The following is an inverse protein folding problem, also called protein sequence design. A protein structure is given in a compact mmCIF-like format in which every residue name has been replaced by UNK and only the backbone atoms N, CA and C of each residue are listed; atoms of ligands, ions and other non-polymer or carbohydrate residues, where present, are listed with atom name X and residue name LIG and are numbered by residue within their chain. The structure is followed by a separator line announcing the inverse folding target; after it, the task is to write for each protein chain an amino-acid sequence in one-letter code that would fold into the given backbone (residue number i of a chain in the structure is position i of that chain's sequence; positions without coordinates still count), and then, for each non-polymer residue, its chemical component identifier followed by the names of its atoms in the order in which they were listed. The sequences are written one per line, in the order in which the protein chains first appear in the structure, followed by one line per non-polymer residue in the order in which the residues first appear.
data_IF_702630343503
#
_entry.id   IF_702630343503
#
_cell.length_a   1.000
_cell.length_b   1.000
_cell.length_c   1.000
_cell.angle_alpha   90.00
_cell.angle_beta   90.00
_cell.angle_gamma   90.00
#
_symmetry.space_group_name_H-M   'P 1'
#
loop_
_entity.id
_entity.type
_entity.pdbx_description
1 polymer ?
#
# COMPACT_ATOMS: atom_id res chain seq x y z
N UNK A 1 21.00 6.87 20.58
CA UNK A 1 19.85 7.32 19.46
C UNK A 1 18.36 6.79 19.80
N UNK A 2 17.61 6.52 21.08
CA UNK A 2 15.94 6.33 20.88
C UNK A 2 15.56 7.92 21.23
N UNK A 3 16.31 8.90 21.53
CA UNK A 3 16.25 10.19 21.53
C UNK A 3 15.72 11.46 20.07
N UNK A 4 16.46 10.69 18.98
CA UNK A 4 16.87 11.37 17.95
C UNK A 4 15.12 11.61 17.26
N UNK A 5 15.84 12.89 17.15
CA UNK A 5 14.28 13.27 15.83
C UNK A 5 14.50 13.13 14.42
N UNK A 6 13.53 13.05 14.08
CA UNK A 6 13.22 12.92 12.23
C UNK A 6 14.75 13.78 11.16
N UNK A 7 15.16 13.30 10.71
CA UNK A 7 16.24 13.73 10.03
C UNK A 7 18.00 14.38 10.61
N UNK A 8 17.75 13.95 11.98
CA UNK A 8 19.12 14.05 12.72
C UNK A 8 20.03 13.16 12.95
N UNK A 9 21.27 13.52 12.56
CA UNK A 9 22.36 12.22 12.72
C UNK A 9 23.28 11.76 13.78
N UNK A 10 23.31 10.68 14.51
CA UNK A 10 23.61 10.38 15.48
C UNK A 10 25.11 10.47 16.04
N UNK A 11 25.72 10.88 16.92
CA UNK A 11 26.89 10.84 17.47
C UNK A 11 27.49 9.42 17.05
N UNK A 12 28.83 9.76 16.55
CA UNK A 12 29.54 7.77 16.65
C UNK A 12 29.72 7.06 17.95
N UNK A 13 28.50 5.84 17.52
CA UNK A 13 28.83 5.14 18.45
C UNK A 13 29.33 3.66 17.99
N UNK A 14 29.75 3.58 19.25
CA UNK A 14 30.89 2.38 19.59
C UNK A 14 30.14 1.06 19.67
N UNK A 15 30.62 0.02 18.90
CA UNK A 15 30.22 -1.20 19.02
C UNK A 15 31.35 -2.09 18.96
N UNK A 16 31.12 -3.54 19.15
CA UNK A 16 32.68 -4.26 18.73
C UNK A 16 33.04 -4.54 17.41
N UNK A 17 32.10 -3.78 16.19
CA UNK A 17 32.62 -3.66 14.76
C UNK A 17 33.29 -2.89 14.63
N UNK A 18 33.73 -1.42 15.50
CA UNK A 18 33.88 -0.30 15.31
C UNK A 18 32.51 0.39 15.49
N UNK A 19 33.03 1.99 14.68
CA UNK A 19 32.42 3.54 15.01
C UNK A 19 30.86 3.33 13.69
N UNK A 20 29.51 3.28 14.53
CA UNK A 20 28.49 3.12 13.34
C UNK A 20 27.85 4.82 14.18
N UNK A 21 27.73 5.50 12.72
CA UNK A 21 26.74 6.59 12.32
C UNK A 21 25.61 6.59 12.11
N UNK A 22 24.50 6.76 12.89
CA UNK A 22 23.04 6.32 12.45
C UNK A 22 22.09 7.64 11.86
N UNK A 23 21.72 7.94 10.99
CA UNK A 23 20.81 8.71 10.89
C UNK A 23 19.47 8.68 10.62
N UNK A 24 18.31 9.09 11.35
CA UNK A 24 16.93 8.86 11.48
C UNK A 24 16.29 9.66 10.32
N UNK A 25 15.72 8.64 9.56
CA UNK A 25 14.91 9.53 8.24
C UNK A 25 13.73 9.94 8.53
N UNK A 26 12.92 9.40 9.62
CA UNK A 26 11.46 9.40 10.22
C UNK A 26 11.17 8.77 11.08
N UNK A 27 10.55 8.80 12.13
CA UNK A 27 9.80 8.10 13.52
C UNK A 27 8.31 7.61 13.08
N UNK A 28 8.60 6.34 13.40
CA UNK A 28 6.93 5.48 12.90
C UNK A 28 6.64 4.99 14.75
N UNK A 29 5.45 5.61 15.89
CA UNK A 29 5.26 5.03 16.62
C UNK A 29 5.04 3.46 16.54
N UNK A 30 5.44 2.81 17.27
CA UNK A 30 4.99 1.22 17.06
C UNK A 30 3.97 0.98 17.40
N UNK A 31 2.53 0.23 16.46
CA UNK A 31 1.02 0.07 16.73
C UNK A 31 -0.04 1.11 16.66
N UNK A 32 0.40 2.58 16.06
CA UNK A 32 -0.22 3.19 15.26
C UNK A 32 -0.54 2.89 13.88
N UNK A 33 -2.08 2.44 13.91
CA UNK A 33 -2.60 1.98 12.96
C UNK A 33 -2.13 3.43 11.27
N UNK A 34 -1.67 2.39 10.20
CA UNK A 34 -1.13 3.08 9.10
C UNK A 34 -2.68 2.83 8.02
N UNK A 35 -3.18 4.08 7.82
CA UNK A 35 -4.61 4.02 6.85
C UNK A 35 -4.21 3.22 5.56
N UNK A 36 -2.87 3.70 5.15
CA UNK A 36 -1.82 3.63 4.15
C UNK A 36 -1.91 2.06 3.65
N UNK A 37 -1.38 1.53 5.35
CA UNK A 37 -0.90 0.10 5.50
C UNK A 37 -1.74 -0.84 5.41
N UNK A 38 -3.15 -0.37 5.75
CA UNK A 38 -4.75 -1.16 5.80
C UNK A 38 -4.60 -2.08 4.02
N UNK A 39 -4.98 -3.16 4.21
CA UNK A 39 -5.59 -4.43 3.35
C UNK A 39 -7.07 -3.86 3.10
N UNK A 40 -7.99 -3.84 2.03
CA UNK A 40 -8.54 -3.40 1.14
C UNK A 40 -8.77 -4.68 0.06
N UNK A 41 -9.88 -5.22 0.17
CA UNK A 41 -11.07 -5.58 -0.74
C UNK A 41 -11.97 -4.62 -1.71
N UNK A 42 -12.01 -4.48 -2.69
CA UNK A 42 -12.72 -3.14 -3.10
C UNK A 42 -14.18 -3.85 -3.98
N UNK A 43 -14.74 -3.45 -4.57
CA UNK A 43 -15.78 -3.13 -5.66
C UNK A 43 -15.80 -2.14 -6.59
N UNK A 44 -15.24 -2.01 -7.90
CA UNK A 44 -15.88 -0.63 -8.56
C UNK A 44 -16.45 -0.14 -10.02
N UNK A 45 -16.85 0.44 -9.99
CA UNK A 45 -17.57 0.58 -11.53
C UNK A 45 -17.05 1.80 -12.28
N UNK A 46 -16.12 1.26 -13.10
CA UNK A 46 -15.41 2.47 -14.00
C UNK A 46 -16.31 2.87 -15.15
N UNK A 47 -16.89 4.33 -15.34
CA UNK A 47 -17.30 4.65 -16.54
C UNK A 47 -16.92 6.34 -17.61
N UNK A 48 -16.49 5.68 -18.61
CA UNK A 48 -15.66 6.21 -19.46
C UNK A 48 -16.42 7.30 -19.77
N UNK A 49 -15.71 8.51 -20.15
CA UNK A 49 -16.01 9.76 -20.68
C UNK A 49 -15.51 10.36 -21.92
N UNK A 50 -14.73 9.50 -22.11
CA UNK A 50 -13.97 9.55 -23.42
C UNK A 50 -13.71 8.08 -24.45
N UNK A 51 -13.47 8.60 -25.71
CA UNK A 51 -13.43 6.84 -26.29
C UNK A 51 -14.60 6.84 -26.92
N UNK A 52 -14.33 5.57 -27.43
CA UNK A 52 -15.15 4.80 -28.31
C UNK A 52 -16.41 4.04 -27.54
N UNK A 53 -16.31 4.11 -26.05
CA UNK A 53 -16.82 3.45 -24.94
C UNK A 53 -17.44 4.37 -24.09
N UNK A 54 -17.09 5.90 -24.53
CA UNK A 54 -17.59 6.92 -23.51
C UNK A 54 -19.40 6.76 -22.85
N UNK A 55 -19.95 7.09 -22.08
CA UNK A 55 -21.48 6.82 -21.59
C UNK A 55 -21.41 8.15 -21.99
N UNK A 56 -22.87 8.27 -22.46
CA UNK A 56 -23.37 9.54 -22.50
C UNK A 56 -23.92 10.65 -20.99
N UNK A 57 -24.28 11.61 -21.62
CA UNK A 57 -24.70 12.73 -20.21
C UNK A 57 -25.75 12.14 -19.53
N UNK A 58 -26.60 11.75 -20.51
CA UNK A 58 -28.09 10.88 -19.82
C UNK A 58 -27.31 9.60 -19.16
N UNK A 59 -26.99 8.80 -19.41
CA UNK A 59 -26.60 7.55 -19.16
C UNK A 59 -25.90 7.72 -17.62
N UNK A 60 -24.89 8.26 -17.93
CA UNK A 60 -24.36 8.80 -16.78
C UNK A 60 -25.40 8.81 -15.15
N UNK A 61 -26.10 10.53 -15.59
CA UNK A 61 -27.03 10.32 -14.78
C UNK A 61 -27.88 9.26 -14.33
N UNK A 62 -28.05 8.78 -15.24
CA UNK A 62 -28.88 7.07 -14.99
C UNK A 62 -28.47 6.66 -13.81
N UNK A 63 -26.65 6.01 -14.62
CA UNK A 63 -26.02 5.01 -13.80
C UNK A 63 -25.72 5.67 -12.35
N UNK A 64 -25.15 6.92 -12.28
CA UNK A 64 -24.86 7.24 -10.82
C UNK A 64 -25.53 7.41 -9.78
N UNK A 65 -27.29 7.70 -10.42
CA UNK A 65 -28.59 7.33 -9.55
C UNK A 65 -28.36 6.28 -9.14
N UNK A 66 -28.66 5.28 -10.47
CA UNK A 66 -29.00 3.52 -9.88
C UNK A 66 -27.57 3.09 -9.04
N UNK A 67 -26.65 3.37 -9.46
CA UNK A 67 -25.44 3.22 -8.00
C UNK A 67 -25.90 3.63 -7.25
N UNK A 68 -26.04 4.59 -6.73
CA UNK A 68 -26.44 5.42 -5.04
C UNK A 68 -27.46 5.39 -4.53
N UNK A 69 -28.60 4.70 -5.29
CA UNK A 69 -29.87 3.93 -4.53
C UNK A 69 -29.85 2.58 -4.58
N UNK A 70 -29.69 1.62 -5.35
CA UNK A 70 -29.76 0.61 -5.54
C UNK A 70 -28.59 -0.58 -4.74
N UNK A 71 -27.21 -0.14 -5.08
CA UNK A 71 -26.64 -0.61 -4.56
C UNK A 71 -25.75 -0.95 -2.91
N UNK A 72 -26.29 -1.63 -2.06
CA UNK A 72 -26.25 -1.89 -1.15
C UNK A 72 -25.01 -3.16 -0.20
N UNK A 73 -24.63 -3.53 -1.04
CA UNK A 73 -23.39 -4.73 -1.34
C UNK A 73 -22.68 -4.81 -2.23
N UNK A 74 -21.42 -5.31 -1.69
CA UNK A 74 -20.16 -5.60 -3.23
C UNK A 74 -21.03 -6.65 -3.65
N UNK A 75 -21.83 -7.48 -3.86
CA UNK A 75 -22.32 -8.32 -4.68
C UNK A 75 -23.21 -7.67 -5.60
N UNK A 76 -24.03 -7.24 -5.28
CA UNK A 76 -24.75 -6.12 -6.15
C UNK A 76 -23.88 -5.21 -7.17
N UNK A 77 -22.68 -4.50 -6.46
CA UNK A 77 -21.65 -3.61 -7.28
C UNK A 77 -21.32 -4.43 -8.29
N UNK A 78 -21.06 -5.69 -7.98
CA UNK A 78 -20.52 -6.34 -9.30
C UNK A 78 -21.56 -7.05 -10.53
N UNK A 79 -22.35 -7.35 -9.38
CA UNK A 79 -23.92 -7.11 -10.70
C UNK A 79 -23.77 -6.32 -11.29
N UNK A 80 -23.83 -5.12 -10.82
CA UNK A 80 -24.27 -3.84 -11.74
C UNK A 80 -23.02 -3.48 -12.93
N UNK A 81 -21.88 -4.06 -12.08
CA UNK A 81 -20.43 -3.54 -13.31
C UNK A 81 -20.76 -4.70 -14.06
N UNK A 82 -20.79 -5.99 -13.96
CA UNK A 82 -21.59 -6.75 -15.21
C UNK A 82 -22.37 -6.36 -16.05
N UNK A 83 -23.66 -6.11 -15.50
CA UNK A 83 -24.62 -5.32 -16.28
C UNK A 83 -24.35 -4.19 -17.22
N UNK A 84 -23.38 -3.10 -16.56
CA UNK A 84 -22.97 -1.95 -17.29
C UNK A 84 -21.84 -2.13 -18.39
N UNK A 85 -21.28 -3.50 -17.86
CA UNK A 85 -19.81 -3.83 -18.86
C UNK A 85 -18.49 -3.17 -19.48
N UNK A 86 -18.65 -2.41 -18.47
CA UNK A 86 -17.61 -1.10 -18.69
C UNK A 86 -16.02 -1.82 -18.70
N UNK A 87 -15.08 -2.12 -18.82
CA UNK A 87 -13.93 -2.13 -19.05
C UNK A 87 -13.44 -1.64 -17.64
N UNK A 88 -12.88 -2.64 -16.72
CA UNK A 88 -12.29 -2.02 -15.47
C UNK A 88 -13.20 -1.97 -14.03
N UNK A 89 -14.38 -2.18 -14.73
CA UNK A 89 -15.37 -2.48 -14.20
C UNK A 89 -15.09 -3.76 -13.20
N UNK A 90 -15.87 -3.69 -11.76
CA UNK A 90 -15.89 -5.48 -11.12
C UNK A 90 -15.17 -5.33 -9.87
N UNK A 91 -15.12 -6.54 -9.23
CA UNK A 91 -14.10 -7.01 -8.15
C UNK A 91 -12.46 -6.54 -8.23
N UNK A 92 -11.88 -5.98 -7.09
CA UNK A 92 -10.45 -5.66 -7.36
C UNK A 92 -10.40 -6.14 -5.70
N UNK A 93 -9.05 -7.26 -6.39
CA UNK A 93 -8.34 -8.24 -5.13
C UNK A 93 -8.05 -7.71 -3.56
N UNK A 94 -7.00 -8.09 -3.15
CA UNK A 94 -6.81 -7.84 -1.81
C UNK A 94 -5.51 -7.03 -2.22
N UNK A 95 -5.53 -5.38 -2.24
CA UNK A 95 -4.77 -4.44 -2.43
C UNK A 95 -4.48 -3.46 -1.13
N UNK A 96 -3.21 -3.28 -0.90
CA UNK A 96 -2.94 -2.04 0.06
C UNK A 96 -3.34 -0.34 -0.45
N UNK A 97 -4.24 -0.12 0.75
CA UNK A 97 -4.81 1.75 0.54
C UNK A 97 -3.72 2.42 -0.64
N UNK A 98 -2.30 2.45 0.45
CA UNK A 98 -1.50 3.08 -0.12
C UNK A 98 -0.94 3.16 -1.76
N UNK A 99 -1.14 1.43 -2.14
CA UNK A 99 -1.18 1.40 -3.76
C UNK A 99 -2.20 1.93 -4.38
N UNK A 100 -3.11 2.82 -4.05
CA UNK A 100 -4.37 3.52 -4.64
C UNK A 100 -3.95 4.97 -5.52
N UNK A 101 -4.36 5.13 -6.28
CA UNK A 101 -4.19 6.20 -7.62
C UNK A 101 -4.64 7.43 -5.83
N UNK A 102 -4.17 8.95 -5.95
CA UNK A 102 -4.40 9.34 -4.71
C UNK A 102 -5.69 10.14 -4.59
N UNK A 103 -6.82 10.18 -5.77
CA UNK A 103 -8.05 10.58 -5.64
C UNK A 103 -8.19 9.57 -4.77
N UNK A 104 -8.71 8.28 -5.34
CA UNK A 104 -9.14 6.90 -4.64
C UNK A 104 -8.80 6.31 -3.38
N UNK A 105 -7.70 6.70 -3.01
CA UNK A 105 -6.96 6.59 -1.83
C UNK A 105 -7.23 7.11 -0.72
N UNK A 106 -8.08 8.73 -1.09
CA UNK A 106 -8.28 9.80 0.24
C UNK A 106 -9.96 9.22 0.47
N UNK A 107 -10.74 8.63 -0.91
CA UNK A 107 -11.56 8.71 -0.91
C UNK A 107 -12.11 7.06 -0.33
N UNK A 108 -11.45 6.30 -0.48
CA UNK A 108 -11.35 5.15 0.20
C UNK A 108 -10.97 5.15 1.73
N UNK A 109 -9.81 5.86 2.41
CA UNK A 109 -9.54 5.75 3.70
C UNK A 109 -10.46 6.42 4.65
N UNK A 110 -11.44 7.25 3.78
CA UNK A 110 -12.69 7.26 4.49
C UNK A 110 -14.12 6.79 4.45
N UNK A 111 -13.83 5.72 3.63
CA UNK A 111 -15.23 5.41 3.56
C UNK A 111 -15.00 4.09 4.29
N UNK A 112 -16.59 3.49 5.06
CA UNK A 112 -17.02 2.20 5.47
C UNK A 112 -17.36 1.32 5.07
N UNK A 113 -16.76 0.08 5.52
CA UNK A 113 -16.91 -1.21 4.79
C UNK A 113 -18.63 -1.02 4.49
N UNK A 114 -18.89 -2.04 2.56
CA UNK A 114 -20.29 -1.72 2.24
C UNK A 114 -20.91 -0.43 2.28
N UNK A 115 -20.60 0.33 1.97
CA UNK A 115 -20.97 1.45 1.26
C UNK A 115 -20.34 2.15 -0.25
N UNK A 116 -21.05 2.66 -1.06
CA UNK A 116 -20.48 3.10 -2.24
C UNK A 116 -19.75 4.76 -1.73
N UNK A 117 -18.89 4.83 -2.56
CA UNK A 117 -18.07 6.40 -2.87
C UNK A 117 -19.26 7.17 -3.06
N UNK A 118 -19.49 8.67 -2.89
CA UNK A 118 -19.47 9.63 -3.87
C UNK A 118 -18.78 9.20 -5.46
N UNK A 119 -19.13 9.91 -6.67
CA UNK A 119 -19.12 9.99 -8.02
C UNK A 119 -17.06 10.29 -7.64
N UNK A 120 -16.07 9.92 -7.95
CA UNK A 120 -14.74 9.94 -8.12
C UNK A 120 -14.47 10.45 -9.61
N UNK A 121 -14.79 11.71 -9.61
CA UNK A 121 -14.02 12.25 -10.97
C UNK A 121 -12.35 11.80 -11.61
N UNK A 122 -12.52 11.15 -12.33
CA UNK A 122 -10.91 10.87 -13.04
C UNK A 122 -10.30 11.25 -14.10
N UNK A 123 -9.33 11.06 -14.70
CA UNK A 123 -8.95 11.84 -16.36
C UNK A 123 -10.06 10.85 -17.09
N UNK A 124 -10.64 11.05 -17.46
CA UNK A 124 -11.58 10.67 -18.82
C UNK A 124 -12.14 9.16 -18.10
N UNK A 125 -13.18 9.61 -17.23
CA UNK A 125 -13.80 8.71 -16.03
C UNK A 125 -14.50 9.48 -15.20
N UNK A 126 -15.65 8.82 -14.74
CA UNK A 126 -16.10 8.90 -13.39
C UNK A 126 -15.97 6.96 -12.53
N UNK A 127 -15.70 7.06 -11.34
CA UNK A 127 -15.02 6.07 -10.87
C UNK A 127 -16.22 5.90 -9.69
N UNK A 128 -16.98 4.68 -9.38
CA UNK A 128 -17.80 4.09 -7.98
C UNK A 128 -16.75 3.42 -7.30
N UNK A 129 -16.72 3.59 -6.39
CA UNK A 129 -15.52 2.42 -4.93
C UNK A 129 -16.62 2.02 -4.02
N UNK A 130 -16.90 1.16 -3.82
CA UNK A 130 -16.89 0.53 -1.93
C UNK A 130 -16.07 -0.72 -1.66
N UNK A 131 -15.93 -0.44 -0.13
CA UNK A 131 -15.22 -1.29 0.49
C UNK A 131 -15.41 -2.69 0.60
N UNK A 132 -15.14 -3.48 0.24
CA UNK A 132 -16.08 -5.01 0.43
C UNK A 132 -15.64 -5.51 2.03
N UNK A 133 -13.94 -5.58 2.38
CA UNK A 133 -13.18 -5.59 3.34
C UNK A 133 -12.02 -4.74 3.52
N UNK A 134 -12.16 -4.41 4.87
CA UNK A 134 -10.64 -3.95 5.37
C UNK A 134 -9.80 -4.43 6.44
N UNK A 135 -8.75 -4.74 6.25
CA UNK A 135 -8.02 -5.14 7.58
C UNK A 135 -7.23 -4.10 7.75
N UNK A 136 -7.61 -3.83 9.10
CA UNK A 136 -6.32 -2.55 9.38
C UNK A 136 -4.96 -3.04 10.06
N UNK A 137 -3.92 -2.01 9.46
CA UNK A 137 -2.39 -2.48 9.61
C UNK A 137 -2.57 -2.35 11.61
N UNK A 138 -2.60 -3.47 11.98
CA UNK A 138 -2.34 -3.43 13.71
C UNK A 138 -0.60 -2.90 13.84
N UNK A 139 -0.22 -2.57 12.59
CA UNK A 139 1.30 -2.39 13.24
C UNK A 139 2.28 -2.63 13.62
N UNK A 140 2.29 -4.67 13.76
CA UNK A 140 2.55 -5.34 14.21
C UNK A 140 2.89 -6.49 12.91
N UNK A 141 4.10 -6.53 12.43
CA UNK A 141 4.48 -7.81 11.61
C UNK A 141 4.29 -8.53 11.66
N UNK A 142 3.68 -9.84 10.97
CA UNK A 142 3.48 -11.41 11.01
C UNK A 142 4.97 -11.51 11.81
N UNK A 143 4.24 -13.16 11.92
CA UNK A 143 4.95 -14.34 12.25
C UNK A 143 6.32 -14.26 11.23
N UNK A 144 5.79 -14.92 10.31
CA UNK A 144 6.27 -15.16 9.05
C UNK A 144 7.41 -13.53 8.49
N UNK A 145 7.03 -12.40 8.22
CA UNK A 145 7.87 -11.94 8.38
C UNK A 145 9.00 -11.11 9.26
N UNK A 146 8.38 -11.45 10.57
CA UNK A 146 9.51 -11.65 11.49
C UNK A 146 10.32 -12.67 11.68
N UNK A 147 10.07 -13.69 10.83
CA UNK A 147 11.10 -15.19 11.02
C UNK A 147 12.15 -14.64 9.84
N UNK A 148 11.53 -13.95 8.38
CA UNK A 148 12.04 -13.22 7.45
C UNK A 148 13.13 -13.07 7.73
N UNK A 149 12.84 -11.64 8.65
CA UNK A 149 13.82 -10.34 8.97
C UNK A 149 15.16 -11.84 9.63
N UNK A 150 14.67 -12.34 10.75
CA UNK A 150 15.56 -12.76 11.33
C UNK A 150 16.27 -13.86 10.89
N UNK A 151 16.04 -14.52 9.62
CA UNK A 151 16.46 -15.12 8.92
C UNK A 151 17.76 -14.94 8.08
N UNK A 152 17.13 -13.35 7.55
CA UNK A 152 18.14 -12.82 6.49
C UNK A 152 19.15 -12.28 7.33
N UNK A 153 18.87 -10.97 8.90
CA UNK A 153 20.24 -10.56 9.75
C UNK A 153 20.68 -12.26 9.77
N UNK A 154 20.90 -13.08 9.81
CA UNK A 154 21.40 -14.60 10.16
C UNK A 154 22.64 -14.71 9.09
N UNK A 155 21.66 -15.01 8.06
CA UNK A 155 22.57 -15.18 6.84
C UNK A 155 23.50 -13.59 6.30
N UNK A 156 23.02 -12.58 7.14
CA UNK A 156 23.86 -11.71 6.11
C UNK A 156 25.50 -11.72 7.84
N UNK A 157 25.13 -11.70 8.40
CA UNK A 157 25.99 -12.17 10.02
C UNK A 157 26.96 -13.16 9.40
N UNK A 158 26.29 -14.46 9.09
CA UNK A 158 27.21 -15.30 8.42
C UNK A 158 28.14 -14.93 7.58
N UNK A 159 27.72 -14.24 6.33
CA UNK A 159 28.04 -13.39 5.45
C UNK A 159 29.38 -12.98 5.25
N UNK A 160 29.18 -11.87 6.44
CA UNK A 160 30.16 -10.99 6.96
C UNK A 160 30.95 -11.59 7.52
N UNK A 161 30.78 -12.86 8.55
CA UNK A 161 32.00 -13.15 9.48
C UNK A 161 33.18 -14.16 8.28
N UNK A 162 32.19 -14.90 7.24
CA UNK A 162 32.88 -15.35 6.24
C UNK A 162 34.25 -14.66 5.11
N UNK A 163 33.42 -13.37 4.72
CA UNK A 163 34.45 -12.48 4.18
C UNK A 163 35.67 -12.01 5.18
N UNK A 164 35.28 -11.93 6.32
CA UNK A 164 36.63 -11.65 7.33
C UNK A 164 37.27 -12.47 7.41
N UNK A 165 37.23 -14.00 7.00
CA UNK A 165 37.95 -14.82 7.26
C UNK A 165 38.41 -14.88 6.17
N UNK A 166 37.76 -14.35 4.94
CA UNK A 166 38.12 -14.52 3.45
C UNK A 166 39.72 -13.71 3.30
N UNK A 167 39.68 -12.30 3.64
CA UNK A 167 39.87 -11.50 3.36
C UNK A 167 41.60 -11.84 4.84
N UNK A 168 41.13 -12.28 5.84
CA UNK A 168 42.59 -12.95 6.54
C UNK A 168 43.26 -13.79 6.43
N UNK A 169 42.94 -14.82 5.14
CA UNK A 169 43.57 -15.56 4.45
C UNK A 169 43.98 -15.07 3.28
N UNK A 170 43.49 -13.99 2.64
CA UNK A 170 44.39 -13.88 1.47
C UNK A 170 45.83 -12.98 1.39
N UNK A 171 46.30 -13.00 0.65
CA UNK A 171 47.18 -12.33 0.44
C UNK A 171 46.75 -11.22 -0.39
N UNK A 172 46.82 -9.85 0.22
CA UNK A 172 46.47 -9.07 -1.09
C UNK A 172 47.34 -7.71 -0.33
N UNK A 173 47.79 -8.04 -2.18
CA UNK A 173 48.88 -6.60 -1.64
C UNK A 173 47.89 -5.20 -2.62
N UNK A 174 48.29 -4.24 -1.84
CA UNK A 174 47.74 -3.06 -1.89
C UNK A 174 49.40 -2.27 -2.63
N UNK A 175 49.38 -1.79 -3.78
CA UNK A 175 50.02 -0.95 -4.14
C UNK A 175 49.54 0.73 -4.40
N UNK A 176 50.23 1.89 -3.71
CA UNK A 176 49.59 3.01 -3.32
C UNK A 176 50.04 3.98 -4.57
#
# INVERSE_FOLDING_TARGET
VARMEPNEISDPVRTIAGYHIIALRGRREAGAPDPLMAIVTLSQIYLPTIGGRAVTASQMAQYSNEITTQVGSCDQMNAMAQRIGTPGSGPIDLMRVGGLPEKVRDAVIRLPVGRVSPPIDITGARLFVMVCTREADTGIPSDEEVMSRLENDKLENIARQRLRDLRRQALIDVRI
#
